data_IF_465981864361
#
_entry.id   IF_465981864361
#
_cell.length_a   1.000
_cell.length_b   1.000
_cell.length_c   1.000
_cell.angle_alpha   90.00
_cell.angle_beta   90.00
_cell.angle_gamma   90.00
#
_symmetry.space_group_name_H-M   'P 1'
#
loop_
_entity.id
_entity.type
_entity.pdbx_description
1 polymer ?
#
# COMPACT_ATOMS: atom_id res chain seq x y z
N UNK A 1 6.28 -14.85 9.32
CA UNK A 1 4.99 -15.49 8.95
C UNK A 1 4.69 -13.94 8.03
N UNK A 2 4.84 -14.30 6.39
CA UNK A 2 4.25 -13.32 5.15
C UNK A 2 2.73 -13.07 5.34
N UNK A 3 1.86 -12.07 4.96
CA UNK A 3 0.71 -12.03 4.93
C UNK A 3 0.48 -12.34 3.02
N UNK A 4 -0.53 -13.33 3.27
CA UNK A 4 -0.92 -13.02 1.67
C UNK A 4 -1.85 -11.68 1.85
N UNK A 5 -1.89 -10.90 0.02
CA UNK A 5 -2.23 -9.68 0.00
C UNK A 5 -3.60 -9.79 0.45
N UNK A 6 -4.82 -10.58 -0.21
CA UNK A 6 -6.14 -11.01 0.47
C UNK A 6 -6.31 -10.86 1.80
N UNK A 7 -5.65 -11.21 2.62
CA UNK A 7 -5.16 -10.93 4.16
C UNK A 7 -5.11 -9.64 4.86
N UNK A 8 -4.46 -8.54 3.98
CA UNK A 8 -4.26 -7.04 4.49
C UNK A 8 -5.98 -6.70 4.99
N UNK A 9 -5.25 -5.68 6.18
CA UNK A 9 -6.92 -4.84 6.41
C UNK A 9 -6.27 -3.61 6.83
N UNK A 10 -7.28 -3.13 7.02
CA UNK A 10 -6.76 -1.67 7.66
C UNK A 10 -6.06 -1.48 9.11
N UNK A 11 -5.55 -1.17 9.39
CA UNK A 11 -4.52 -1.49 10.38
C UNK A 11 -3.72 -1.85 10.69
N UNK A 12 -3.20 -3.22 9.26
CA UNK A 12 -2.10 -3.13 9.45
C UNK A 12 -1.25 -2.63 9.36
N UNK A 13 0.39 -2.92 9.87
CA UNK A 13 1.80 -2.21 9.93
C UNK A 13 2.10 -2.72 8.66
N UNK A 14 3.07 -1.82 7.75
CA UNK A 14 3.02 -2.35 6.43
C UNK A 14 4.47 -1.39 5.95
N UNK A 15 5.55 -1.80 5.47
CA UNK A 15 6.64 -1.54 5.25
C UNK A 15 6.94 -1.88 3.20
N UNK A 16 7.44 -0.48 2.60
CA UNK A 16 8.30 -0.79 1.51
C UNK A 16 9.15 0.26 1.18
N UNK A 17 9.46 -0.16 -0.14
CA UNK A 17 10.58 0.62 -0.67
C UNK A 17 10.40 1.48 -1.63
N UNK A 18 10.63 2.57 -1.09
CA UNK A 18 10.80 4.04 -1.87
C UNK A 18 12.13 4.88 -2.23
N UNK A 19 12.82 4.55 -3.22
CA UNK A 19 14.19 4.84 -4.03
C UNK A 19 15.58 3.92 -3.28
N UNK A 20 16.11 4.88 -2.04
CA UNK A 20 16.78 4.67 -0.81
C UNK A 20 16.19 4.58 0.47
N UNK A 21 14.59 5.04 0.67
CA UNK A 21 14.00 4.76 1.76
C UNK A 21 13.17 3.55 1.99
N UNK A 22 12.69 3.82 3.04
CA UNK A 22 12.24 2.67 3.86
C UNK A 22 11.07 2.90 4.26
N UNK A 23 10.12 3.54 4.06
CA UNK A 23 8.69 4.53 4.50
C UNK A 23 8.61 3.36 4.99
N UNK A 24 7.53 3.25 6.59
CA UNK A 24 6.62 2.35 6.58
C UNK A 24 5.45 3.16 7.17
N UNK A 25 4.01 2.31 7.18
CA UNK A 25 2.99 3.21 7.13
C UNK A 25 1.77 1.78 7.68
N UNK A 26 0.06 2.60 7.88
CA UNK A 26 -0.63 1.76 8.39
C UNK A 26 -1.48 1.73 6.60
N UNK A 27 -1.84 0.17 6.75
CA UNK A 27 -3.11 0.10 5.79
C UNK A 27 -4.31 1.12 5.89
N UNK A 28 -4.75 1.61 5.40
CA UNK A 28 -6.26 2.06 5.44
C UNK A 28 -7.23 1.73 4.51
N UNK A 29 -6.73 1.40 2.94
CA UNK A 29 -7.94 0.53 2.78
C UNK A 29 -6.97 -0.79 1.57
N UNK A 30 -8.02 -1.27 1.20
CA UNK A 30 -7.40 -2.81 0.21
C UNK A 30 -8.32 -2.54 -0.35
N UNK A 31 -8.14 -2.06 -2.02
CA UNK A 31 -8.67 -2.14 -3.04
C UNK A 31 -8.64 -3.47 -4.27
N UNK A 32 -9.53 -4.35 -4.48
CA UNK A 32 -9.31 -4.80 -5.21
C UNK A 32 -9.24 -4.75 -6.63
N UNK A 33 -8.99 -3.52 -7.45
CA UNK A 33 -9.27 -2.64 -8.68
C UNK A 33 -8.15 -1.45 -8.18
N UNK A 34 -8.86 -0.64 -8.97
CA UNK A 34 -8.32 0.77 -9.49
C UNK A 34 -8.45 1.48 -8.09
N UNK A 35 -7.35 1.80 -7.71
CA UNK A 35 -6.93 2.46 -6.38
C UNK A 35 -5.99 3.98 -6.82
N UNK A 36 -6.86 4.98 -5.67
CA UNK A 36 -6.18 6.35 -5.84
C UNK A 36 -5.74 6.45 -4.85
N UNK A 37 -4.42 7.34 -4.76
CA UNK A 37 -3.98 8.36 -3.33
C UNK A 37 -3.30 9.31 -3.87
N UNK A 38 -3.72 10.06 -3.13
CA UNK A 38 -2.88 11.83 -3.03
C UNK A 38 -1.19 11.42 -2.72
N UNK A 39 -0.44 11.51 -3.17
CA UNK A 39 1.02 11.77 -2.46
C UNK A 39 1.09 12.96 -1.75
N UNK A 40 2.17 13.22 -1.01
CA UNK A 40 2.77 14.47 0.21
C UNK A 40 2.62 15.41 -0.57
N UNK A 41 3.16 15.01 -2.27
CA UNK A 41 3.72 16.45 -3.18
C UNK A 41 2.09 17.03 -3.82
N UNK A 42 1.08 16.15 -3.34
CA UNK A 42 0.01 16.96 -4.06
C UNK A 42 -0.95 15.88 -5.58
N UNK A 43 0.19 15.20 -5.54
CA UNK A 43 0.09 14.11 -6.91
C UNK A 43 -0.45 13.37 -7.04
N UNK A 44 -1.53 12.96 -7.49
CA UNK A 44 -2.54 11.79 -7.70
C UNK A 44 -1.84 10.75 -8.29
N UNK A 45 -1.50 9.37 -7.39
CA UNK A 45 -1.15 8.25 -7.68
C UNK A 45 -2.63 7.26 -8.37
N UNK A 46 -2.30 6.98 -9.25
CA UNK A 46 -3.51 5.80 -9.56
C UNK A 46 -2.58 4.39 -9.84
N UNK A 47 -3.24 3.29 -9.02
CA UNK A 47 -2.87 1.72 -9.47
C UNK A 47 -3.51 0.93 -9.43
N UNK A 48 -3.70 0.19 -10.51
CA UNK A 48 -4.34 -1.02 -10.93
C UNK A 48 -4.32 -2.16 -9.75
N UNK A 49 -4.81 -2.38 -9.13
CA UNK A 49 -4.71 -4.14 -8.05
C UNK A 49 -5.87 -4.75 -9.12
N UNK A 50 -5.64 -6.07 -8.30
CA UNK A 50 -6.33 -7.20 -8.93
C UNK A 50 -6.75 -8.12 -8.17
N UNK A 51 -7.25 -9.68 -8.45
CA UNK A 51 -7.71 -9.99 -7.40
C UNK A 51 -6.64 -10.86 -6.36
N UNK A 52 -5.37 -11.51 -7.44
CA UNK A 52 -3.86 -11.85 -6.74
C UNK A 52 -3.34 -10.59 -6.42
N UNK A 53 -3.23 -9.09 -6.61
CA UNK A 53 -2.45 -8.49 -5.97
C UNK A 53 -3.22 -7.02 -5.94
N UNK A 54 -4.17 -6.97 -5.32
CA UNK A 54 -4.75 -5.87 -4.62
C UNK A 54 -4.17 -4.20 -4.88
N UNK A 55 -4.32 -3.52 -4.53
CA UNK A 55 -4.28 -1.90 -4.51
C UNK A 55 -4.73 -1.86 -2.83
N UNK A 56 -2.94 -1.38 -2.29
CA UNK A 56 -3.40 -0.98 -0.76
C UNK A 56 -3.34 0.70 -0.53
N UNK A 57 -4.21 0.78 -0.26
CA UNK A 57 -4.20 2.47 0.24
C UNK A 57 -3.51 2.50 1.77
N UNK A 58 -2.37 2.91 2.12
CA UNK A 58 -1.57 3.24 3.05
C UNK A 58 -1.18 4.38 3.77
N UNK A 59 -1.24 4.75 5.27
CA UNK A 59 -1.62 6.13 5.38
C UNK A 59 -0.19 6.03 6.15
N UNK A 60 0.94 6.97 5.83
CA UNK A 60 2.30 7.04 6.32
C UNK A 60 2.07 8.27 7.48
N UNK A 61 3.15 7.48 8.59
CA UNK A 61 3.35 8.40 9.76
C UNK A 61 3.51 9.91 9.69
N UNK A 62 3.82 10.14 8.80
CA UNK A 62 4.07 11.20 8.28
C UNK A 62 2.55 12.65 7.68
N UNK A 63 1.70 11.75 7.59
CA UNK A 63 0.59 12.41 7.58
C UNK A 63 0.16 12.51 6.08
N UNK A 64 0.64 11.27 5.27
CA UNK A 64 0.47 11.54 3.51
C UNK A 64 -0.23 10.31 3.30
N UNK A 65 -1.19 10.22 2.08
CA UNK A 65 -1.48 8.65 1.51
C UNK A 65 -0.74 8.39 1.32
N UNK A 66 -0.51 6.94 0.79
CA UNK A 66 0.22 6.37 -0.71
C UNK A 66 -0.79 5.13 -0.88
N UNK A 67 -0.58 4.54 -2.61
CA UNK A 67 -1.45 3.77 -2.79
C UNK A 67 0.13 2.69 -3.56
N UNK A 68 0.11 1.94 -2.87
CA UNK A 68 0.95 0.68 -3.60
C UNK A 68 0.27 -0.76 -3.47
N UNK A 69 0.64 -1.88 -4.56
CA UNK A 69 0.41 -2.76 -4.43
C UNK A 69 1.01 -3.94 -3.33
N UNK A 70 0.07 -4.51 -3.20
CA UNK A 70 0.18 -5.42 -2.26
C UNK A 70 1.89 -6.49 -2.57
N UNK A 71 2.17 -6.26 -3.86
CA UNK A 71 3.33 -7.54 -4.10
C UNK A 71 4.02 -7.03 -3.78
N UNK A 72 3.88 -4.88 -3.83
CA UNK A 72 5.25 -4.13 -3.46
C UNK A 72 5.71 -3.93 -2.16
N UNK A 73 4.63 -4.48 -1.62
CA UNK A 73 5.01 -4.62 0.58
C UNK A 73 6.16 -5.53 0.54
N UNK A 74 7.05 -5.01 1.73
CA UNK A 74 7.64 -6.04 2.70
C UNK A 74 6.55 -6.58 3.50
N UNK A 75 7.03 -7.96 3.19
CA UNK A 75 6.24 -8.84 4.72
C UNK A 75 4.95 -9.60 3.76
N UNK A 76 5.13 -9.15 3.03
CA UNK A 76 3.68 -9.44 1.95
C UNK A 76 3.94 -10.17 0.93
N UNK A 77 3.58 -11.74 0.63
CA UNK A 77 4.06 -12.60 -0.52
C UNK A 77 3.08 -12.32 -1.75
N UNK A 78 3.25 -12.43 -3.01
CA UNK A 78 2.45 -12.60 -3.86
C UNK A 78 2.57 -14.04 -4.20
#
# INVERSE_FOLDING_TARGET
MTKAPQDLKEGDEVSWKWGQGHPKGEVKEVVEGEATATSKRGSEIKKKGDEDNPAVVIHTNSGSDGVKLASELDGVKP
#
